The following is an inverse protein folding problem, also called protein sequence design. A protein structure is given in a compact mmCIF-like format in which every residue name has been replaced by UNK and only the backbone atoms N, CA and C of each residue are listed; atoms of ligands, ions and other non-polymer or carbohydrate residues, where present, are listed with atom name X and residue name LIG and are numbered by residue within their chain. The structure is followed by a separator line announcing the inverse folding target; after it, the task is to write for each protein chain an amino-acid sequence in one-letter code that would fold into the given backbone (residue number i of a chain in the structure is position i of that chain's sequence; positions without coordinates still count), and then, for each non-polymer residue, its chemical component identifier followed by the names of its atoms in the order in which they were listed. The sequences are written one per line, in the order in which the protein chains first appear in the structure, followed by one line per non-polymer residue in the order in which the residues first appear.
data_IF_008042136091
#
_entry.id   IF_008042136091
#
_cell.length_a   1.000
_cell.length_b   1.000
_cell.length_c   1.000
_cell.angle_alpha   90.00
_cell.angle_beta   90.00
_cell.angle_gamma   90.00
#
_symmetry.space_group_name_H-M   'P 1'
#
loop_
_entity.id
_entity.type
_entity.pdbx_description
1 polymer ?
#
# COMPACT_ATOMS: atom_id res chain seq x y z
N UNK A 1 -1.05 4.96 28.46
CA UNK A 1 -0.16 4.18 28.19
C UNK A 1 -0.93 2.57 27.81
N UNK A 2 -0.77 1.59 29.12
CA UNK A 2 -2.02 0.36 29.41
C UNK A 2 -3.41 0.78 28.83
N UNK A 3 -4.13 1.71 28.79
CA UNK A 3 -5.62 1.72 28.37
C UNK A 3 -5.60 1.84 26.96
N UNK A 4 -4.48 2.28 26.21
CA UNK A 4 -4.39 2.52 24.78
C UNK A 4 -3.94 1.20 23.99
N UNK A 5 -2.88 0.23 24.59
CA UNK A 5 -2.80 -0.79 24.57
C UNK A 5 -4.23 -1.90 24.64
N UNK A 6 -4.81 -1.80 25.63
CA UNK A 6 -6.45 -2.56 25.75
C UNK A 6 -7.15 -2.26 24.85
N UNK A 7 -6.94 -1.25 23.96
CA UNK A 7 -7.91 -1.21 22.24
C UNK A 7 -7.21 -2.31 21.71
N UNK A 8 -6.27 -2.94 21.69
CA UNK A 8 -5.85 -4.66 20.77
C UNK A 8 -6.21 -5.80 21.26
N UNK A 9 -7.49 -5.53 21.54
CA UNK A 9 -8.24 -6.97 21.74
C UNK A 9 -8.18 -7.76 20.43
N UNK A 10 -7.60 -9.30 21.49
CA UNK A 10 -7.69 -10.41 20.61
C UNK A 10 -9.13 -10.77 20.05
N UNK A 11 -9.25 -11.06 18.73
CA UNK A 11 -10.50 -11.40 17.64
C UNK A 11 -11.11 -10.00 16.98
N UNK A 12 -10.52 -8.71 17.63
CA UNK A 12 -11.10 -7.21 16.73
C UNK A 12 -10.13 -7.57 15.58
N UNK A 13 -10.94 -7.25 14.21
CA UNK A 13 -9.48 -7.04 13.08
C UNK A 13 -9.07 -5.74 13.39
N UNK A 14 -7.86 -5.75 13.03
CA UNK A 14 -6.68 -4.72 13.12
C UNK A 14 -6.79 -3.68 14.50
N UNK A 15 -7.54 -4.05 15.70
CA UNK A 15 -7.32 -3.56 16.86
C UNK A 15 -5.75 -3.39 17.29
N UNK A 16 -5.20 -4.68 17.25
CA UNK A 16 -3.93 -4.64 17.26
C UNK A 16 -3.11 -3.63 16.94
N UNK A 17 -3.22 -2.71 15.29
CA UNK A 17 -2.51 -1.67 14.45
C UNK A 17 -2.87 -0.97 15.26
N UNK A 18 -4.42 -0.29 15.48
CA UNK A 18 -4.82 0.58 15.96
C UNK A 18 -4.11 1.27 17.45
N UNK A 19 -3.78 0.27 18.32
CA UNK A 19 -3.36 0.06 19.33
C UNK A 19 -2.17 0.60 19.20
N UNK A 20 -1.27 -0.12 18.40
CA UNK A 20 0.33 -0.01 18.29
C UNK A 20 0.49 1.67 17.29
N UNK A 21 -0.08 2.28 16.70
CA UNK A 21 -0.05 3.32 16.08
C UNK A 21 -0.37 4.35 17.12
N UNK A 22 -0.78 4.26 18.02
CA UNK A 22 -1.86 5.22 18.98
C UNK A 22 -0.91 5.02 19.91
N UNK A 23 -0.05 3.94 20.42
CA UNK A 23 0.87 3.93 21.45
C UNK A 23 2.59 4.74 21.30
N UNK A 24 2.71 4.59 19.52
CA UNK A 24 4.00 4.64 18.97
C UNK A 24 3.82 6.59 18.42
N UNK A 25 2.75 6.77 17.86
CA UNK A 25 2.46 8.32 16.97
C UNK A 25 3.04 9.00 17.51
N UNK A 26 2.22 9.57 18.52
CA UNK A 26 2.55 10.77 19.63
C UNK A 26 3.86 11.17 20.39
N UNK A 27 4.43 9.95 20.09
CA UNK A 27 6.34 10.38 20.78
C UNK A 27 6.53 10.49 19.97
N UNK A 28 6.87 9.66 18.37
CA UNK A 28 7.66 9.92 17.25
C UNK A 28 7.34 11.59 16.68
N UNK A 29 6.26 12.37 16.90
CA UNK A 29 5.92 13.23 16.67
C UNK A 29 6.92 14.33 17.07
N UNK A 30 7.35 14.37 18.33
CA UNK A 30 7.99 15.53 19.09
C UNK A 30 9.75 15.22 18.86
N UNK A 31 9.88 14.21 18.07
CA UNK A 31 11.09 13.92 17.61
C UNK A 31 11.95 14.19 16.42
N UNK A 32 10.92 15.07 15.79
CA UNK A 32 11.12 15.51 14.24
C UNK A 32 10.11 15.25 13.27
N UNK A 33 10.42 15.83 12.11
CA UNK A 33 9.46 15.51 10.91
C UNK A 33 10.00 14.04 10.47
N UNK A 34 8.40 13.18 10.08
CA UNK A 34 8.19 11.90 9.60
C UNK A 34 8.10 12.23 8.51
N UNK A 35 8.79 11.47 7.38
CA UNK A 35 8.71 11.32 5.78
C UNK A 35 7.55 9.81 5.75
N UNK A 36 6.64 10.12 6.51
CA UNK A 36 5.82 8.67 6.35
C UNK A 36 4.68 9.90 7.22
N UNK A 37 3.02 8.93 6.22
CA UNK A 37 2.13 9.84 7.21
C UNK A 37 1.24 8.01 7.99
N UNK A 38 0.13 8.41 8.66
CA UNK A 38 -1.02 7.19 8.81
C UNK A 38 -2.28 7.54 8.00
N UNK A 39 -3.10 6.37 8.04
CA UNK A 39 -3.95 6.65 7.39
C UNK A 39 -5.16 5.73 8.14
N UNK A 40 -6.33 6.27 8.70
CA UNK A 40 -7.16 5.39 9.37
C UNK A 40 -8.35 5.39 8.07
N UNK A 41 -8.73 4.47 7.46
CA UNK A 41 -9.52 4.13 6.58
C UNK A 41 -10.63 3.02 6.73
N UNK A 42 -11.50 3.36 6.58
CA UNK A 42 -12.62 2.59 6.39
C UNK A 42 -13.88 3.45 6.69
N UNK A 43 -15.52 2.61 6.69
CA UNK A 43 -16.90 2.82 6.35
C UNK A 43 -17.06 4.18 7.12
N UNK A 44 -18.29 4.51 7.20
CA UNK A 44 -18.69 5.78 8.30
C UNK A 44 -18.59 5.46 9.55
N UNK A 45 -19.02 5.41 10.73
CA UNK A 45 -19.82 4.82 11.95
C UNK A 45 -18.47 3.67 12.42
N UNK A 46 -17.46 3.61 11.94
CA UNK A 46 -16.34 2.88 12.52
C UNK A 46 -15.40 3.37 13.39
N UNK A 47 -15.75 4.38 14.08
CA UNK A 47 -15.09 5.46 15.61
C UNK A 47 -13.67 5.95 15.01
N UNK A 48 -13.05 5.85 13.39
CA UNK A 48 -11.99 6.64 13.20
C UNK A 48 -11.10 7.50 13.63
N UNK A 49 -12.13 8.52 13.54
CA UNK A 49 -11.88 9.75 13.95
C UNK A 49 -11.82 9.80 15.20
N UNK A 50 -12.51 9.60 16.48
CA UNK A 50 -12.74 9.80 17.33
C UNK A 50 -11.53 8.86 17.95
N UNK A 51 -11.16 7.63 17.63
CA UNK A 51 -9.50 7.13 17.92
C UNK A 51 -7.93 7.79 17.44
N UNK A 52 -8.58 8.71 16.46
CA UNK A 52 -7.09 9.68 15.99
C UNK A 52 -7.40 10.75 16.68
N UNK A 53 -7.94 10.83 17.42
CA UNK A 53 -7.83 12.02 18.45
C UNK A 53 -7.26 11.61 19.75
N UNK A 54 -7.42 10.50 20.32
CA UNK A 54 -6.71 10.02 21.09
C UNK A 54 -5.38 10.25 21.14
N UNK A 55 -4.55 10.25 19.67
CA UNK A 55 -3.10 10.51 19.57
C UNK A 55 -3.14 12.17 19.60
N UNK A 56 -4.11 13.15 18.84
CA UNK A 56 -3.99 14.64 19.38
C UNK A 56 -4.05 15.12 21.01
N UNK A 57 -5.13 14.16 21.83
CA UNK A 57 -4.71 14.61 23.28
C UNK A 57 -3.99 14.54 23.88
N UNK A 58 -2.43 14.06 23.17
CA UNK A 58 -1.57 14.44 23.65
C UNK A 58 -1.11 15.47 23.46
N UNK A 59 -0.86 16.31 22.60
CA UNK A 59 -0.80 17.77 22.45
C UNK A 59 -2.02 18.94 22.82
N UNK A 60 -3.29 18.24 22.39
CA UNK A 60 -4.48 19.01 22.99
C UNK A 60 -5.14 18.45 23.75
N UNK A 61 -5.53 18.85 25.06
CA UNK A 61 -6.42 17.70 25.56
C UNK A 61 -7.69 18.27 25.84
N UNK A 62 -8.97 17.39 25.48
CA UNK A 62 -10.02 18.00 25.74
C UNK A 62 -10.58 18.43 24.00
N UNK A 63 -9.97 17.41 23.30
CA UNK A 63 -10.68 17.48 21.68
C UNK A 63 -11.86 16.57 21.48
N UNK A 64 -12.03 15.00 22.32
CA UNK A 64 -12.92 14.66 22.47
C UNK A 64 -14.27 14.84 22.07
N UNK A 65 -14.62 16.43 21.65
CA UNK A 65 -15.97 16.76 21.18
C UNK A 65 -15.86 17.35 19.85
N UNK A 66 -15.65 16.25 18.82
CA UNK A 66 -15.88 16.26 17.36
C UNK A 66 -14.66 17.66 16.66
N UNK A 67 -13.55 18.33 17.69
CA UNK A 67 -13.02 19.40 16.70
C UNK A 67 -12.06 18.81 16.29
N UNK A 68 -11.98 18.43 15.16
CA UNK A 68 -10.69 18.43 14.38
C UNK A 68 -10.41 19.35 13.37
N UNK A 69 -9.63 20.31 13.78
CA UNK A 69 -8.70 21.41 13.27
C UNK A 69 -9.06 21.71 11.61
N UNK A 70 -9.11 20.58 11.23
CA UNK A 70 -8.17 20.48 9.84
C UNK A 70 -9.09 19.32 9.34
N UNK A 71 -10.21 19.86 8.08
CA UNK A 71 -10.53 18.12 7.09
C UNK A 71 -9.80 18.44 5.26
N UNK A 72 -10.03 17.37 4.88
CA UNK A 72 -9.35 17.17 3.51
C UNK A 72 -10.64 18.34 2.31
N UNK A 73 -11.50 18.99 2.67
CA UNK A 73 -12.07 19.65 2.09
C UNK A 73 -11.46 21.09 2.57
N UNK A 74 -10.41 21.62 2.92
CA UNK A 74 -9.47 22.71 3.37
C UNK A 74 -8.61 22.61 2.01
N UNK A 75 -8.27 24.36 1.28
CA UNK A 75 -7.25 23.86 0.00
C UNK A 75 -6.10 23.57 0.43
N UNK A 76 -4.92 22.94 -0.91
CA UNK A 76 -4.08 22.20 -0.74
C UNK A 76 -2.92 23.40 -0.11
N UNK A 77 -3.01 24.84 -0.37
CA UNK A 77 -2.77 26.35 0.49
C UNK A 77 -2.47 26.00 1.89
N UNK A 78 -3.66 26.02 2.36
CA UNK A 78 -4.36 25.62 3.71
C UNK A 78 -3.53 24.44 4.29
N UNK A 79 -3.59 23.46 3.89
CA UNK A 79 -3.46 21.69 4.16
C UNK A 79 -1.89 21.75 4.06
N UNK A 80 -1.04 22.44 3.66
CA UNK A 80 0.59 22.93 3.36
C UNK A 80 1.21 24.00 4.74
N UNK A 81 0.14 24.95 5.03
CA UNK A 81 0.20 25.98 6.21
C UNK A 81 -0.32 25.23 7.14
N UNK A 82 -0.84 24.67 7.51
CA UNK A 82 -0.93 23.68 8.98
C UNK A 82 0.31 22.98 8.67
N UNK A 83 0.39 21.93 7.99
CA UNK A 83 1.60 21.42 7.95
C UNK A 83 2.79 21.62 8.26
N UNK A 84 3.04 22.97 7.64
CA UNK A 84 3.99 23.91 8.08
C UNK A 84 4.01 24.31 9.86
N UNK A 85 3.24 24.57 10.28
CA UNK A 85 2.80 25.18 10.93
C UNK A 85 3.06 24.39 12.82
N UNK A 86 2.76 22.78 12.22
CA UNK A 86 2.32 21.62 13.16
C UNK A 86 3.82 21.78 13.89
N UNK A 87 4.71 21.64 13.15
CA UNK A 87 6.05 21.20 13.51
C UNK A 87 6.48 20.76 14.49
N UNK A 88 7.10 19.16 14.97
CA UNK A 88 7.44 18.82 15.98
C UNK A 88 5.64 18.45 16.78
N UNK A 89 4.91 17.98 16.34
CA UNK A 89 3.84 17.40 16.53
C UNK A 89 2.81 16.88 15.57
N UNK A 90 1.43 16.59 16.28
CA UNK A 90 0.74 15.43 15.54
C UNK A 90 -0.34 16.36 14.47
N UNK A 91 -0.76 16.76 13.28
CA UNK A 91 -1.72 17.16 12.67
C UNK A 91 -2.53 15.96 12.34
N UNK A 92 -3.75 16.06 12.88
CA UNK A 92 -5.09 15.24 12.35
C UNK A 92 -5.64 15.93 11.24
N UNK A 93 -6.16 15.51 9.89
CA UNK A 93 -6.57 15.71 8.92
C UNK A 93 -7.87 14.86 8.95
N UNK A 94 -9.09 15.28 8.83
CA UNK A 94 -10.06 14.41 8.29
C UNK A 94 -11.10 14.66 7.60
N UNK A 95 -12.14 13.42 6.99
CA UNK A 95 -12.96 13.59 6.32
C UNK A 95 -12.65 13.20 4.40
N UNK A 96 -11.61 12.41 4.27
CA UNK A 96 -10.97 11.79 3.24
C UNK A 96 -12.38 11.05 2.54
N UNK A 97 -12.90 12.29 1.58
CA UNK A 97 -14.02 11.64 1.00
C UNK A 97 -14.23 12.55 -0.42
N UNK A 98 -14.68 12.08 -1.55
CA UNK A 98 -14.95 12.32 -3.07
C UNK A 98 -13.56 12.44 -3.56
N UNK A 99 -13.50 12.64 -4.71
CA UNK A 99 -12.85 12.36 -5.86
C UNK A 99 -11.58 13.76 -5.97
N UNK A 100 -12.22 15.04 -5.47
CA UNK A 100 -10.89 16.10 -5.06
C UNK A 100 -10.28 16.09 -4.03
N UNK A 101 -10.94 15.07 -2.46
CA UNK A 101 -10.17 15.33 -1.66
C UNK A 101 -8.98 14.23 -1.99
N UNK A 102 -9.40 12.76 -2.55
CA UNK A 102 -8.26 12.21 -2.63
C UNK A 102 -7.18 12.90 -3.49
N UNK A 103 -7.49 13.55 -4.78
CA UNK A 103 -6.67 13.86 -5.04
C UNK A 103 -5.33 15.21 -4.76
N UNK A 104 -6.05 16.22 -3.99
CA UNK A 104 -5.27 16.79 -2.93
C UNK A 104 -4.29 16.23 -2.19
N UNK A 105 -5.18 14.67 -1.15
CA UNK A 105 -4.52 13.88 -0.51
C UNK A 105 -3.15 13.30 -1.05
N UNK A 106 -3.30 12.54 -2.21
CA UNK A 106 -2.57 12.06 -3.06
C UNK A 106 -1.40 13.59 -3.23
N UNK A 107 -1.37 14.41 -3.32
CA UNK A 107 -0.47 15.14 -3.83
C UNK A 107 0.07 15.76 -2.50
N UNK A 108 -0.78 15.63 -1.24
CA UNK A 108 -0.53 16.01 0.38
C UNK A 108 0.42 14.87 0.68
N UNK A 109 0.42 13.82 0.75
CA UNK A 109 1.24 12.97 1.14
C UNK A 109 2.69 12.66 0.24
N UNK A 110 2.48 12.70 -1.12
CA UNK A 110 4.05 12.85 -1.65
C UNK A 110 4.49 13.69 -1.15
N UNK A 111 3.98 15.55 -0.92
CA UNK A 111 4.34 16.59 -0.19
C UNK A 111 5.62 15.88 1.06
N UNK A 112 4.51 15.45 2.45
CA UNK A 112 5.20 15.26 3.70
C UNK A 112 5.87 13.66 3.17
N UNK A 113 5.58 12.51 2.54
CA UNK A 113 7.03 11.67 2.44
C UNK A 113 7.94 12.02 1.12
N UNK A 114 8.29 12.96 0.86
CA UNK A 114 9.46 13.66 1.04
C UNK A 114 9.62 14.81 1.78
N UNK A 115 9.23 15.56 2.41
CA UNK A 115 9.41 16.34 3.52
C UNK A 115 9.71 17.56 2.39
N UNK A 116 8.87 17.98 1.70
CA UNK A 116 9.46 19.26 1.05
C UNK A 116 7.80 19.80 0.40
N UNK A 117 8.20 20.95 0.10
CA UNK A 117 6.86 21.74 -0.30
C UNK A 117 7.14 21.68 -2.17
N UNK A 118 5.68 21.80 -2.48
CA UNK A 118 5.93 22.67 -3.69
C UNK A 118 6.38 24.01 -4.24
N UNK A 119 7.29 24.43 -4.71
CA UNK A 119 7.86 26.01 -5.33
C UNK A 119 6.67 26.74 -5.80
N UNK A 120 6.70 27.87 -5.27
CA UNK A 120 5.97 28.42 -5.90
C UNK A 120 6.35 29.75 -5.98
N UNK A 121 5.94 30.40 -6.87
CA UNK A 121 5.97 31.91 -7.48
C UNK A 121 5.41 32.69 -6.31
N UNK A 122 6.14 34.47 -6.25
CA UNK A 122 5.09 35.34 -5.69
C UNK A 122 4.75 35.69 -6.55
N UNK A 123 3.73 37.08 -6.46
CA UNK A 123 3.40 37.99 -7.61
C UNK A 123 4.49 38.84 -8.29
N UNK A 124 5.49 39.73 -7.62
CA UNK A 124 6.44 39.60 -8.10
C UNK A 124 7.62 38.87 -8.90
N UNK A 125 7.41 38.04 -9.26
CA UNK A 125 8.31 36.95 -9.57
C UNK A 125 9.65 36.51 -9.30
N UNK A 126 9.20 35.93 -7.76
CA UNK A 126 10.30 35.53 -6.68
C UNK A 126 9.99 34.45 -6.31
N UNK A 127 10.87 33.65 -6.35
CA UNK A 127 10.51 32.34 -5.25
C UNK A 127 9.80 32.60 -4.32
N UNK A 128 8.94 32.22 -3.58
CA UNK A 128 7.72 32.20 -2.64
C UNK A 128 8.84 31.30 -1.32
N UNK A 129 9.08 31.54 -0.12
CA UNK A 129 9.58 30.64 0.90
C UNK A 129 8.55 29.33 1.04
N UNK A 130 9.25 28.33 1.05
CA UNK A 130 9.08 26.95 1.26
C UNK A 130 8.44 26.81 2.27
N UNK A 131 7.20 26.15 2.22
CA UNK A 131 6.28 25.70 3.11
C UNK A 131 6.75 24.44 3.41
N UNK A 132 7.28 23.76 4.00
CA UNK A 132 7.80 22.50 3.85
C UNK A 132 7.14 21.49 4.86
N UNK A 133 6.81 20.86 5.14
CA UNK A 133 5.86 19.97 6.55
C UNK A 133 6.52 19.42 7.42
N UNK A 134 6.74 19.65 8.95
CA UNK A 134 7.53 19.54 9.80
C UNK A 134 6.98 19.11 10.97
N UNK A 135 6.11 18.25 10.73
CA UNK A 135 5.32 17.44 11.59
C UNK A 135 4.81 16.07 11.16
N UNK A 136 4.34 15.55 12.08
CA UNK A 136 4.06 14.09 11.64
C UNK A 136 2.41 14.14 11.33
N UNK A 137 1.41 13.20 10.62
CA UNK A 137 0.14 13.84 10.23
C UNK A 137 -0.44 11.80 10.39
N UNK A 138 -1.70 12.23 10.87
CA UNK A 138 -2.80 11.12 11.19
C UNK A 138 -3.77 11.59 10.02
N UNK A 139 -4.11 11.03 9.13
CA UNK A 139 -5.17 11.37 8.05
C UNK A 139 -6.53 10.05 8.66
N UNK A 140 -8.13 10.83 8.43
CA UNK A 140 -8.87 10.19 8.29
C UNK A 140 -9.53 10.26 7.27
N UNK A 141 -10.64 8.47 7.36
CA UNK A 141 -11.84 8.73 6.19
C UNK A 141 -11.82 7.28 5.39
N UNK A 142 -13.19 7.99 4.53
CA UNK A 142 -13.87 6.50 3.78
C UNK A 142 -13.16 6.13 2.77
N UNK A 143 -12.35 6.67 1.92
CA UNK A 143 -11.38 6.70 0.70
C UNK A 143 -9.79 6.80 1.00
N UNK A 144 -8.69 5.73 0.06
CA UNK A 144 -7.73 6.10 0.23
C UNK A 144 -7.54 6.94 -0.77
N UNK A 145 -6.35 7.41 -0.79
CA UNK A 145 -5.37 7.91 -1.51
C UNK A 145 -4.99 6.90 -2.95
N UNK A 146 -5.44 7.83 -4.05
CA UNK A 146 -5.61 7.32 -5.45
C UNK A 146 -4.21 6.49 -6.40
N UNK A 147 -2.92 7.25 -5.89
CA UNK A 147 -2.11 7.07 -6.18
C UNK A 147 -0.72 5.62 -5.70
N UNK A 148 -0.61 4.66 -6.22
CA UNK A 148 0.87 3.76 -5.48
C UNK A 148 1.86 4.85 -5.13
N UNK A 149 2.16 5.95 -5.40
CA UNK A 149 3.48 6.39 -4.80
C UNK A 149 3.15 7.38 -3.49
N UNK A 150 2.05 7.53 -3.25
CA UNK A 150 1.16 8.08 -2.27
C UNK A 150 1.35 7.25 -0.96
N UNK A 151 0.39 5.78 -1.73
CA UNK A 151 0.07 4.88 -0.29
C UNK A 151 1.21 4.32 -0.41
N UNK A 152 2.41 4.30 -0.85
CA UNK A 152 3.93 3.89 -0.44
C UNK A 152 4.62 4.48 0.97
N UNK A 153 4.10 6.05 0.81
CA UNK A 153 4.44 6.96 1.74
C UNK A 153 3.35 6.76 3.44
N UNK A 154 2.88 5.50 3.20
CA UNK A 154 1.58 6.04 4.16
C UNK A 154 1.33 4.20 4.87
N UNK A 155 1.58 4.36 6.45
CA UNK A 155 0.79 3.19 6.94
C UNK A 155 -0.50 3.23 7.12
N UNK A 156 -1.43 2.39 6.10
CA UNK A 156 -3.33 2.11 6.49
C UNK A 156 -3.64 1.73 7.73
N UNK A 157 -4.43 1.84 8.38
CA UNK A 157 -4.85 0.83 9.04
C UNK A 157 -6.56 0.83 8.73
N UNK A 158 -7.02 -0.24 8.37
CA UNK A 158 -8.79 -0.24 8.02
C UNK A 158 -9.21 -0.99 9.38
N UNK A 159 -10.35 0.43 8.89
CA UNK A 159 -10.99 -0.30 10.50
C UNK A 159 -12.37 -0.71 9.66
N UNK A 160 -12.73 -1.79 10.63
CA UNK A 160 -14.39 -2.40 10.65
C UNK A 160 -14.97 -1.71 11.53
N UNK A 161 -16.22 -2.09 11.55
CA UNK A 161 -17.21 -1.93 12.38
C UNK A 161 -17.13 -2.76 13.97
N UNK A 162 -16.01 -4.02 13.76
CA UNK A 162 -15.62 -4.29 14.97
C UNK A 162 -14.27 -4.42 15.55
N UNK A 163 -13.71 -3.34 14.43
CA UNK A 163 -12.40 -3.04 15.24
C UNK A 163 -12.43 -2.45 16.55
N UNK A 164 -13.20 -1.41 17.07
CA UNK A 164 -13.02 -1.06 18.02
C UNK A 164 -13.90 -1.14 19.30
N UNK A 165 -13.58 -1.56 20.11
CA UNK A 165 -14.02 -1.90 21.89
C UNK A 165 -14.32 -0.36 22.19
N UNK A 166 -16.04 -0.38 22.37
CA UNK A 166 -16.27 1.29 22.58
C UNK A 166 -16.11 1.15 23.94
N UNK A 167 -16.09 0.15 25.02
CA UNK A 167 -16.27 0.60 26.02
C UNK A 167 -14.66 1.27 26.54
N UNK A 168 -13.86 0.50 25.72
CA UNK A 168 -12.21 0.81 26.00
C UNK A 168 -11.99 2.39 25.48
N UNK A 169 -12.52 2.56 24.20
CA UNK A 169 -12.58 3.73 23.92
C UNK A 169 -12.80 4.73 24.81
N UNK A 170 -14.40 4.81 25.50
CA UNK A 170 -14.72 5.31 26.41
C UNK A 170 -13.75 5.91 27.41
N UNK A 171 -13.17 4.82 27.87
CA UNK A 171 -12.39 4.83 28.90
C UNK A 171 -10.51 5.40 28.71
N UNK A 172 -10.61 5.28 27.37
CA UNK A 172 -9.14 5.84 27.07
C UNK A 172 -9.24 7.75 26.51
N UNK A 173 -10.97 8.05 26.57
CA UNK A 173 -11.32 9.28 25.98
C UNK A 173 -11.29 9.49 27.12
N UNK A 174 -11.83 9.21 28.89
CA UNK A 174 -11.96 9.75 29.98
C UNK A 174 -10.67 10.00 30.18
N UNK A 175 -9.50 9.24 30.32
CA UNK A 175 -8.11 9.46 30.78
C UNK A 175 -7.43 10.41 29.79
N UNK A 176 -7.85 10.61 28.72
CA UNK A 176 -7.62 11.80 27.73
C UNK A 176 -7.55 12.76 28.03
N UNK A 177 -9.02 13.26 28.40
CA UNK A 177 -10.06 13.97 28.80
C UNK A 177 -9.44 14.97 30.06
N UNK A 178 -9.55 13.91 31.00
CA UNK A 178 -8.32 14.29 32.33
C UNK A 178 -6.91 14.78 32.39
N UNK A 179 -6.72 15.13 31.03
CA UNK A 179 -5.11 15.51 30.97
C UNK A 179 -4.17 14.33 31.12
N UNK A 180 -4.00 12.73 31.01
CA UNK A 180 -3.14 12.25 31.14
C UNK A 180 -2.25 11.99 30.11
N UNK A 181 -2.89 11.85 29.48
CA UNK A 181 -2.61 12.10 27.88
C UNK A 181 -1.16 13.23 27.41
N UNK A 182 -1.34 14.07 28.13
CA UNK A 182 -1.12 15.49 27.90
C UNK A 182 0.04 15.68 28.41
N UNK A 183 -0.49 15.63 30.06
CA UNK A 183 0.72 15.60 31.24
C UNK A 183 1.92 14.10 30.93
N UNK A 184 1.55 13.31 30.22
CA UNK A 184 2.76 12.21 29.82
C UNK A 184 3.71 13.11 29.00
N UNK A 185 2.98 13.49 27.78
CA UNK A 185 4.08 14.45 26.98
C UNK A 185 4.60 15.57 26.90
N UNK A 186 3.95 16.17 27.90
CA UNK A 186 4.55 17.58 28.61
C UNK A 186 6.23 17.31 29.71
N UNK A 187 5.70 15.80 30.02
CA UNK A 187 7.01 15.14 31.06
C UNK A 187 8.01 14.26 30.23
N UNK A 188 7.67 13.92 28.74
CA UNK A 188 8.49 13.30 28.28
C UNK A 188 9.48 15.01 27.25
N UNK A 189 8.62 15.73 26.79
CA UNK A 189 9.13 16.61 26.64
C UNK A 189 9.92 17.81 27.47
N UNK A 190 9.54 17.60 28.80
CA UNK A 190 10.69 18.56 29.37
C UNK A 190 11.50 17.45 29.52
N UNK A 191 11.40 15.74 29.40
CA UNK A 191 12.90 14.86 29.71
C UNK A 191 14.00 15.56 28.48
N UNK A 192 12.89 15.54 27.65
CA UNK A 192 13.93 16.21 25.95
C UNK A 192 14.58 16.67 25.75
N UNK A 193 14.17 18.00 26.70
CA UNK A 193 14.71 19.60 26.58
C UNK A 193 15.62 19.82 27.66
N UNK A 194 16.27 18.76 28.68
CA UNK A 194 17.76 18.60 29.25
C UNK A 194 19.05 18.97 28.10
N UNK A 195 19.67 19.55 28.60
CA UNK A 195 20.81 20.00 27.93
C UNK A 195 21.52 18.77 26.75
N UNK A 196 21.67 19.18 25.67
CA UNK A 196 22.06 18.21 24.64
C UNK A 196 21.33 16.84 23.96
N UNK A 197 19.88 16.61 25.26
CA UNK A 197 19.23 15.59 25.18
C UNK A 197 18.74 14.58 24.37
N UNK A 198 17.70 16.08 23.15
CA UNK A 198 16.79 15.99 21.99
C UNK A 198 18.26 16.02 20.99
N UNK A 199 19.37 16.13 21.11
CA UNK A 199 20.02 16.56 20.22
C UNK A 199 20.54 14.43 19.83
N UNK A 200 20.82 14.20 21.18
CA UNK A 200 21.62 12.91 21.53
C UNK A 200 20.28 11.93 20.90
N UNK A 201 19.48 11.92 21.76
CA UNK A 201 18.35 11.52 21.31
C UNK A 201 17.70 11.23 20.05
N UNK A 202 17.62 12.39 19.19
CA UNK A 202 17.35 12.31 17.97
C UNK A 202 18.65 11.52 16.91
N UNK A 203 19.89 11.53 17.07
CA UNK A 203 21.02 10.73 17.03
C UNK A 203 20.68 9.06 17.33
N UNK A 204 20.22 8.95 18.71
CA UNK A 204 20.07 7.55 18.89
C UNK A 204 18.44 7.30 17.48
N UNK A 205 17.87 7.25 17.53
CA UNK A 205 16.69 7.44 16.53
C UNK A 205 17.18 7.17 15.46
N UNK A 206 18.29 7.99 14.65
CA UNK A 206 18.47 7.16 13.34
C UNK A 206 19.19 6.18 13.07
N UNK A 207 19.78 5.76 14.52
CA UNK A 207 20.80 4.81 14.30
C UNK A 207 19.90 3.41 15.06
N UNK A 208 18.55 3.98 15.60
CA UNK A 208 17.58 2.57 15.86
C UNK A 208 17.09 2.15 14.55
N UNK A 209 16.51 3.45 13.41
CA UNK A 209 15.75 3.21 12.55
C UNK A 209 16.24 2.55 11.58
N UNK A 210 17.68 2.68 11.23
CA UNK A 210 18.41 2.32 10.11
C UNK A 210 18.59 0.45 10.68
N UNK A 211 18.60 0.05 12.02
CA UNK A 211 18.89 -0.83 12.50
C UNK A 211 17.93 -2.10 12.12
N UNK A 212 16.60 -1.15 12.76
CA UNK A 212 15.11 -1.61 12.49
C UNK A 212 14.76 -2.36 11.59
N UNK A 213 14.45 -0.87 10.64
CA UNK A 213 14.86 -1.06 8.94
C UNK A 213 15.27 -2.19 8.12
N UNK A 214 16.66 -2.20 8.55
CA UNK A 214 17.47 -3.50 8.52
C UNK A 214 16.82 -4.71 8.53
N UNK A 215 16.63 -4.74 9.88
CA UNK A 215 16.43 -6.23 10.40
C UNK A 215 14.68 -6.45 9.79
N UNK A 216 14.18 -5.86 9.54
CA UNK A 216 12.56 -6.05 8.68
C UNK A 216 13.04 -6.06 7.59
N UNK A 217 13.72 -5.68 6.76
CA UNK A 217 14.34 -6.24 5.39
C UNK A 217 14.52 -7.46 5.08
N UNK A 218 15.36 -7.55 5.79
CA UNK A 218 15.84 -9.14 5.99
C UNK A 218 14.90 -10.34 6.17
N UNK A 219 14.02 -10.31 6.48
CA UNK A 219 13.14 -11.15 6.56
C UNK A 219 12.37 -11.55 5.71
N UNK A 220 12.49 -12.91 4.98
CA UNK A 220 11.95 -12.77 3.97
C UNK A 220 10.22 -12.85 3.99
N UNK A 221 9.93 -13.04 5.30
CA UNK A 221 8.46 -12.54 4.80
C UNK A 221 7.91 -11.65 4.71
N UNK A 222 9.04 -10.53 4.62
CA UNK A 222 8.56 -9.00 4.38
C UNK A 222 8.82 -8.97 2.63
N UNK A 223 9.41 -9.33 1.87
CA UNK A 223 9.64 -9.52 0.09
C UNK A 223 9.22 -8.95 -0.65
N UNK A 224 7.92 -8.76 -0.18
CA UNK A 224 6.55 -8.35 -1.01
C UNK A 224 6.33 -6.66 -0.53
N UNK A 225 6.86 -6.47 0.46
CA UNK A 225 6.26 -5.36 1.60
C UNK A 225 7.29 -3.68 0.32
N UNK A 226 6.12 -3.08 0.55
CA UNK A 226 6.93 -1.52 0.10
C UNK A 226 8.08 -1.25 0.44
N UNK A 227 9.08 -0.73 -0.26
CA UNK A 227 10.57 -0.35 0.38
C UNK A 227 10.73 0.15 1.55
N UNK A 228 9.07 1.52 1.31
CA UNK A 228 9.47 2.63 2.71
C UNK A 228 8.82 1.87 3.49
N UNK A 229 8.07 1.12 3.55
CA UNK A 229 6.87 0.32 4.99
C UNK A 229 8.32 0.48 5.86
N UNK A 230 9.31 -0.68 5.57
CA UNK A 230 10.37 -0.71 6.82
C UNK A 230 10.56 0.06 7.70
N UNK A 231 11.02 1.37 6.56
CA UNK A 231 11.31 2.39 7.34
C UNK A 231 9.83 3.24 8.40
N UNK A 232 8.96 3.41 7.76
CA UNK A 232 8.40 3.91 8.26
C UNK A 232 7.61 2.88 9.70
N UNK A 233 8.12 1.83 9.61
CA UNK A 233 7.58 0.95 10.95
C UNK A 233 8.60 1.02 11.90
N UNK A 234 9.96 1.29 11.47
CA UNK A 234 10.77 1.46 12.12
C UNK A 234 10.71 2.59 12.88
N UNK A 235 10.99 4.11 12.10
CA UNK A 235 10.64 4.91 13.37
C UNK A 235 9.28 5.12 13.93
N UNK A 236 8.25 4.75 14.51
CA UNK A 236 7.62 4.13 14.81
C UNK A 236 8.13 3.56 16.32
N UNK A 237 8.41 2.20 15.85
CA UNK A 237 8.99 1.08 17.26
C UNK A 237 10.13 1.97 17.71
N UNK A 238 11.19 2.65 16.81
CA UNK A 238 12.49 3.27 17.64
C UNK A 238 11.88 4.67 18.83
N UNK A 239 10.73 5.50 17.78
CA UNK A 239 10.32 6.92 18.37
C UNK A 239 9.75 5.92 19.99
N UNK A 240 9.24 4.56 19.98
CA UNK A 240 8.41 3.44 21.32
C UNK A 240 9.51 3.40 22.12
N UNK A 241 10.47 2.82 21.57
CA UNK A 241 11.28 2.55 22.05
C UNK A 241 12.36 3.65 23.30
N UNK A 242 12.57 4.48 22.61
CA UNK A 242 13.02 5.99 23.16
C UNK A 242 11.99 6.26 24.67
N UNK A 243 10.72 6.28 24.11
CA UNK A 243 9.88 6.72 25.12
C UNK A 243 9.74 5.76 26.26
N UNK A 244 9.76 3.86 26.26
CA UNK A 244 9.73 3.11 26.74
C UNK A 244 10.65 3.75 27.79
N UNK A 245 12.05 3.88 27.43
CA UNK A 245 12.98 4.07 28.44
C UNK A 245 12.60 5.16 29.36
N UNK A 246 12.51 6.26 28.32
CA UNK A 246 11.90 7.68 29.64
C UNK A 246 11.10 7.23 30.75
N UNK A 247 9.58 6.38 30.02
CA UNK A 247 9.11 5.97 31.12
C UNK A 247 9.17 5.16 32.32
N UNK A 248 10.52 4.47 32.07
CA UNK A 248 11.42 3.61 33.13
C UNK A 248 12.04 4.26 33.96
N UNK A 249 13.07 5.16 33.58
CA UNK A 249 13.77 6.29 33.88
C UNK A 249 12.59 7.38 35.51
N UNK A 250 11.78 7.42 34.90
CA UNK A 250 10.64 8.09 35.26
C UNK A 250 9.65 7.34 36.32
N UNK A 251 10.25 5.78 36.30
CA UNK A 251 9.35 5.01 37.70
C UNK A 251 7.57 5.01 37.01
N UNK A 252 7.51 5.22 35.87
CA UNK A 252 6.38 5.06 35.54
C UNK A 252 5.56 3.68 34.77
N UNK A 253 6.84 3.10 34.13
CA UNK A 253 6.63 1.55 34.01
C UNK A 253 7.89 0.60 34.10
N UNK A 254 7.58 -0.55 35.01
CA UNK A 254 8.85 -1.36 35.27
C UNK A 254 9.90 -1.68 33.78
N UNK A 255 10.77 -1.70 33.77
CA UNK A 255 11.74 -2.68 32.52
C UNK A 255 10.89 -3.50 31.82
N UNK A 256 10.63 -4.29 33.03
CA UNK A 256 9.92 -6.08 32.14
C UNK A 256 8.72 -5.59 31.79
N UNK A 257 8.21 -4.83 32.30
CA UNK A 257 7.08 -4.06 31.55
C UNK A 257 6.91 -3.84 30.32
N UNK A 258 8.31 -2.74 29.69
CA UNK A 258 8.07 -2.04 28.96
C UNK A 258 9.07 -2.95 27.76
N UNK A 259 9.37 -3.42 28.38
CA UNK A 259 10.03 -5.02 27.25
C UNK A 259 8.85 -5.28 26.40
N UNK A 260 7.67 -5.82 27.16
CA UNK A 260 6.65 -6.75 26.80
C UNK A 260 5.82 -5.63 25.79
N UNK A 261 5.88 -4.09 26.39
CA UNK A 261 4.66 -3.30 25.23
C UNK A 261 5.55 -3.17 24.30
N UNK A 262 6.92 -2.97 23.94
CA UNK A 262 7.34 -3.19 23.05
C UNK A 262 7.17 -3.49 21.93
N UNK A 263 7.53 -5.64 22.69
CA UNK A 263 7.34 -6.54 21.81
C UNK A 263 6.26 -6.84 21.16
N UNK A 264 4.85 -5.85 22.35
CA UNK A 264 3.67 -6.41 21.17
C UNK A 264 3.33 -4.96 20.09
N UNK A 265 4.44 -3.71 20.26
CA UNK A 265 3.60 -2.69 19.93
C UNK A 265 4.28 -3.19 18.66
N UNK A 266 5.95 -3.45 18.38
CA UNK A 266 6.89 -3.96 17.20
C UNK A 266 6.14 -5.16 16.31
N UNK A 267 5.55 -6.18 17.09
CA UNK A 267 4.68 -7.18 16.16
C UNK A 267 3.88 -6.79 15.37
N UNK A 268 2.94 -5.99 16.45
CA UNK A 268 1.59 -5.15 15.77
C UNK A 268 1.85 -4.06 14.29
N UNK A 269 2.99 -3.56 14.43
CA UNK A 269 3.05 -2.48 13.57
C UNK A 269 3.62 -2.90 12.19
N UNK A 270 4.58 -4.38 12.64
CA UNK A 270 5.10 -5.57 11.49
C UNK A 270 4.07 -6.09 10.75
N UNK A 271 3.01 -6.35 11.36
CA UNK A 271 1.75 -7.44 11.01
C UNK A 271 0.82 -6.07 10.22
N UNK A 272 0.76 -4.88 10.63
CA UNK A 272 0.11 -4.16 9.93
C UNK A 272 0.44 -3.50 8.06
N UNK A 273 1.84 -3.28 8.08
CA UNK A 273 3.01 -3.49 7.25
C UNK A 273 2.38 -4.90 6.08
N UNK A 274 2.69 -5.90 6.52
CA UNK A 274 2.18 -7.03 5.95
C UNK A 274 0.82 -7.25 5.42
N UNK A 275 -0.33 -6.65 6.14
CA UNK A 275 -1.76 -6.83 6.12
C UNK A 275 -2.11 -5.76 4.65
N UNK A 276 -1.38 -4.22 4.77
CA UNK A 276 -1.16 -3.56 3.66
C UNK A 276 -0.50 -3.96 2.05
N UNK A 277 0.58 -4.57 2.58
CA UNK A 277 1.19 -5.08 1.15
C UNK A 277 0.29 -6.26 0.43
N UNK A 278 -0.49 -6.90 1.43
CA UNK A 278 -1.09 -7.51 1.11
C UNK A 278 -2.58 -7.25 0.34
N UNK A 279 -3.43 -6.59 0.99
CA UNK A 279 -4.07 -5.93 0.59
C UNK A 279 -3.92 -4.80 -0.80
N UNK A 280 -2.68 -4.66 -1.05
CA UNK A 280 -2.56 -3.89 -2.22
C UNK A 280 -2.10 -4.53 -3.19
N UNK A 281 -1.63 -5.49 -3.01
CA UNK A 281 -1.38 -6.92 -4.39
C UNK A 281 -2.84 -7.25 -4.90
N UNK A 282 -3.77 -7.38 -3.93
CA UNK A 282 -5.68 -8.00 -4.28
C UNK A 282 -5.86 -6.07 -5.53
N UNK A 283 -5.49 -5.54 -4.97
CA UNK A 283 -6.01 -4.33 -5.21
C UNK A 283 -5.08 -3.87 -6.36
N UNK A 284 -3.96 -4.64 -7.00
CA UNK A 284 -3.12 -4.25 -7.70
C UNK A 284 -3.41 -4.33 -9.44
N UNK A 285 -3.40 -3.22 -10.32
CA UNK A 285 -3.77 -3.33 -11.48
C UNK A 285 -2.98 -4.34 -12.67
N UNK A 286 -2.17 -5.16 -12.11
CA UNK A 286 -0.87 -6.10 -12.72
C UNK A 286 -2.00 -7.29 -12.69
N UNK A 287 -2.27 -7.32 -11.34
CA UNK A 287 -3.05 -8.71 -11.40
C UNK A 287 -4.80 -8.82 -11.82
N UNK A 288 -4.95 -7.40 -11.52
CA UNK A 288 -6.25 -7.38 -11.87
C UNK A 288 -6.50 -7.68 -13.62
N UNK A 289 -5.43 -7.06 -14.31
CA UNK A 289 -5.23 -8.00 -15.53
C UNK A 289 -5.30 -9.01 -15.53
N UNK A 290 -4.79 -9.64 -15.19
CA UNK A 290 -3.95 -11.22 -15.10
C UNK A 290 -5.25 -12.08 -14.97
N UNK A 291 -6.28 -11.43 -14.06
CA UNK A 291 -7.11 -12.28 -13.32
C UNK A 291 -8.62 -11.62 -14.61
N UNK A 292 -8.60 -11.04 -15.50
CA UNK A 292 -9.15 -10.32 -16.87
C UNK A 292 -8.95 -10.72 -17.31
N UNK A 293 -7.84 -11.68 -17.82
CA UNK A 293 -6.99 -12.43 -19.39
C UNK A 293 -7.57 -13.57 -19.06
N UNK A 294 -7.33 -14.20 -17.59
CA UNK A 294 -7.59 -15.55 -17.51
C UNK A 294 -9.22 -15.69 -17.55
N UNK A 295 -10.01 -14.40 -17.46
CA UNK A 295 -11.34 -14.60 -17.66
C UNK A 295 -12.30 -14.62 -19.04
N UNK A 296 -10.83 -13.83 -19.63
CA UNK A 296 -11.32 -13.74 -20.98
C UNK A 296 -10.88 -15.39 -21.68
N UNK A 297 -9.97 -15.17 -21.65
CA UNK A 297 -9.49 -17.13 -22.04
C UNK A 297 -10.82 -18.05 -22.12
N UNK A 298 -10.78 -18.20 -20.63
CA UNK A 298 -11.73 -19.12 -19.93
C UNK A 298 -13.54 -18.99 -20.63
N UNK A 299 -13.87 -17.69 -20.91
CA UNK A 299 -15.11 -17.23 -21.73
C UNK A 299 -14.86 -17.16 -23.21
N UNK A 300 -13.59 -18.32 -24.11
CA UNK A 300 -13.59 -18.48 -24.86
C UNK A 300 -13.58 -17.03 -26.11
N UNK A 301 -13.82 -16.34 -25.27
CA UNK A 301 -13.55 -14.74 -26.27
C UNK A 301 -12.10 -14.40 -26.71
N UNK A 302 -11.13 -14.84 -26.12
CA UNK A 302 -9.90 -14.46 -26.24
C UNK A 302 -9.07 -15.74 -26.58
N UNK A 303 -8.38 -16.01 -27.20
CA UNK A 303 -7.08 -17.32 -26.67
C UNK A 303 -5.26 -16.79 -27.36
N UNK A 304 -5.13 -17.86 -26.70
CA UNK A 304 -3.57 -17.61 -27.09
C UNK A 304 -3.31 -18.98 -28.27
N UNK A 305 -2.29 -19.23 -28.83
CA UNK A 305 -2.00 -19.67 -29.45
C UNK A 305 -0.38 -20.05 -29.51
N UNK A 306 0.20 -20.98 -29.95
CA UNK A 306 1.49 -22.28 -29.55
C UNK A 306 2.58 -21.03 -30.37
N UNK A 307 3.54 -20.21 -30.32
CA UNK A 307 4.17 -19.79 -30.85
C UNK A 307 5.26 -20.58 -31.94
N UNK A 308 5.54 -21.26 -31.96
CA UNK A 308 6.19 -22.39 -32.91
C UNK A 308 5.30 -23.04 -33.85
N UNK A 309 3.82 -23.33 -33.80
CA UNK A 309 2.99 -23.54 -34.31
C UNK A 309 1.98 -23.46 -34.63
N UNK A 310 1.05 -23.36 -35.77
CA UNK A 310 -0.74 -22.78 -35.59
C UNK A 310 -1.21 -24.04 -34.97
N UNK A 311 -1.06 -24.88 -34.31
CA UNK A 311 -1.66 -25.68 -33.24
C UNK A 311 -1.89 -24.89 -31.91
N UNK A 312 -3.22 -25.59 -31.06
CA UNK A 312 -3.27 -25.53 -29.30
C UNK A 312 -2.04 -25.36 -28.49
N UNK A 313 -2.02 -24.67 -27.79
CA UNK A 313 -0.91 -24.83 -26.49
C UNK A 313 -1.00 -25.93 -25.97
N UNK A 314 -0.91 -27.08 -26.11
CA UNK A 314 -0.35 -28.42 -25.16
C UNK A 314 0.77 -27.87 -23.98
N UNK A 315 0.16 -28.00 -22.86
CA UNK A 315 -0.97 -28.63 -21.96
C UNK A 315 -1.86 -27.68 -21.58
N UNK A 316 -1.34 -26.36 -21.97
CA UNK A 316 -2.42 -25.92 -21.64
C UNK A 316 -3.60 -24.96 -22.42
N UNK A 317 -3.94 -26.01 -23.72
CA UNK A 317 -5.21 -25.66 -24.59
C UNK A 317 -6.12 -25.01 -23.95
N UNK A 318 -7.01 -26.05 -23.03
CA UNK A 318 -8.15 -25.20 -22.68
C UNK A 318 -8.52 -24.42 -22.02
N UNK A 319 -7.03 -23.92 -21.11
CA UNK A 319 -6.47 -22.28 -20.27
C UNK A 319 -6.35 -21.40 -20.68
N UNK A 320 -5.91 -21.78 -21.94
CA UNK A 320 -5.67 -21.08 -23.26
C UNK A 320 -7.01 -20.83 -24.55
N UNK A 321 -8.25 -21.23 -23.92
CA UNK A 321 -9.37 -20.39 -24.71
C UNK A 321 -9.26 -21.07 -26.14
N UNK A 322 -9.33 -22.60 -25.67
CA UNK A 322 -9.61 -23.74 -26.98
C UNK A 322 -10.43 -24.42 -25.73
N UNK A 323 -11.38 -24.95 -26.98
CA UNK A 323 -11.76 -26.09 -26.36
C UNK A 323 -11.91 -27.72 -27.29
N UNK A 324 -12.16 -28.47 -26.60
CA UNK A 324 -12.73 -29.85 -27.89
C UNK A 324 -13.67 -30.09 -28.43
N UNK A 325 -13.48 -30.06 -29.76
CA UNK A 325 -14.93 -30.82 -30.84
C UNK A 325 -14.95 -31.88 -31.55
N UNK A 326 -15.69 -32.46 -31.71
CA UNK A 326 -15.72 -33.54 -32.42
C UNK A 326 -15.94 -32.99 -33.87
N UNK A 327 -14.71 -33.36 -34.67
CA UNK A 327 -14.51 -33.25 -36.34
C UNK A 327 -14.77 -34.06 -36.67
N UNK A 328 -16.03 -34.22 -38.07
CA UNK A 328 -16.47 -35.08 -39.02
C UNK A 328 -15.23 -34.59 -40.01
N UNK A 329 -14.30 -35.81 -40.01
CA UNK A 329 -13.34 -36.01 -41.39
C UNK A 329 -13.87 -36.74 -42.30
N UNK A 330 -14.84 -36.40 -43.44
CA UNK A 330 -15.50 -36.90 -44.45
C UNK A 330 -14.91 -38.29 -44.91
N UNK A 331 -15.81 -39.89 -45.22
CA UNK A 331 -15.20 -40.93 -45.68
C UNK A 331 -14.20 -41.89 -44.75
N UNK A 332 -14.62 -42.51 -43.99
CA UNK A 332 -13.53 -43.77 -43.33
C UNK A 332 -12.83 -43.54 -42.25
N UNK A 333 -12.46 -42.35 -41.54
CA UNK A 333 -11.96 -41.61 -40.56
C UNK A 333 -12.88 -41.44 -39.47
N UNK A 334 -13.84 -41.70 -39.23
CA UNK A 334 -14.68 -41.76 -38.23
C UNK A 334 -14.56 -40.38 -37.21
N UNK A 335 -15.12 -39.74 -36.39
CA UNK A 335 -14.83 -38.60 -35.61
C UNK A 335 -13.76 -38.31 -34.51
N UNK A 336 -12.96 -37.79 -34.38
CA UNK A 336 -11.62 -37.42 -33.89
C UNK A 336 -11.73 -36.08 -33.10
N UNK A 337 -11.93 -36.26 -31.59
CA UNK A 337 -11.87 -34.67 -31.01
C UNK A 337 -10.90 -33.90 -30.76
N UNK A 338 -10.66 -32.88 -31.29
CA UNK A 338 -9.71 -31.94 -31.43
C UNK A 338 -9.90 -30.66 -31.20
N UNK A 339 -9.03 -29.94 -30.30
CA UNK A 339 -8.63 -28.33 -30.42
C UNK A 339 -8.93 -27.95 -31.29
N UNK A 340 -10.45 -26.81 -31.16
CA UNK A 340 -11.07 -25.84 -32.02
C UNK A 340 -10.25 -24.45 -31.02
N UNK A 341 -10.39 -23.47 -31.72
CA UNK A 341 -10.36 -22.24 -31.60
C UNK A 341 -12.38 -21.67 -31.79
N UNK A 342 -12.79 -21.34 -30.32
CA UNK A 342 -14.08 -21.22 -30.45
C UNK A 342 -14.28 -19.98 -31.69
N UNK A 343 -15.83 -20.03 -32.28
CA UNK A 343 -16.18 -18.97 -33.19
C UNK A 343 -16.27 -17.20 -32.45
N UNK A 344 -15.33 -16.42 -33.24
CA UNK A 344 -15.46 -15.27 -32.99
C UNK A 344 -14.78 -14.92 -31.73
N UNK A 345 -13.56 -15.98 -31.17
CA UNK A 345 -12.63 -15.86 -30.37
C UNK A 345 -11.29 -15.30 -30.89
N UNK A 346 -10.93 -13.87 -30.00
CA UNK A 346 -10.03 -13.18 -31.03
C UNK A 346 -8.59 -13.45 -30.31
N UNK A 347 -7.25 -14.07 -30.87
CA UNK A 347 -6.27 -14.54 -30.41
C UNK A 347 -5.66 -12.95 -29.77
N UNK A 348 -4.95 -13.25 -28.19
CA UNK A 348 -4.65 -11.94 -27.75
C UNK A 348 -3.07 -11.95 -27.91
N UNK A 349 -2.25 -13.15 -28.18
CA UNK A 349 -0.98 -13.12 -28.04
C UNK A 349 -0.56 -15.02 -28.48
N UNK A 350 0.28 -14.88 -27.84
CA UNK A 350 1.19 -16.47 -28.17
C UNK A 350 2.06 -17.10 -27.00
N UNK A 351 2.08 -18.36 -26.89
CA UNK A 351 2.67 -18.95 -25.97
C UNK A 351 3.97 -19.31 -26.37
N UNK A 352 5.15 -19.37 -25.49
CA UNK A 352 6.10 -20.01 -26.06
C UNK A 352 6.73 -21.23 -24.88
N UNK A 353 6.45 -22.17 -24.46
CA UNK A 353 6.90 -23.01 -23.44
C UNK A 353 8.20 -23.78 -23.17
N UNK A 354 8.88 -23.17 -24.00
CA UNK A 354 10.45 -23.28 -24.01
C UNK A 354 11.17 -21.70 -23.10
N UNK A 355 10.89 -20.84 -23.28
CA UNK A 355 10.82 -20.10 -22.77
C UNK A 355 10.41 -19.52 -21.70
N UNK A 356 9.55 -20.14 -21.33
CA UNK A 356 8.03 -20.02 -20.22
C UNK A 356 7.34 -18.59 -20.41
N UNK A 357 6.95 -17.86 -21.48
CA UNK A 357 7.02 -16.57 -21.98
C UNK A 357 5.70 -17.13 -22.67
N UNK A 358 4.64 -15.72 -22.57
CA UNK A 358 3.74 -15.44 -23.26
C UNK A 358 3.52 -14.37 -23.78
N UNK A 359 3.88 -13.87 -24.99
CA UNK A 359 3.78 -12.95 -26.01
C UNK A 359 2.21 -12.49 -26.18
N UNK A 360 1.77 -11.48 -25.80
CA UNK A 360 1.03 -10.59 -25.68
C UNK A 360 0.87 -9.52 -26.54
N UNK A 361 0.04 -9.17 -27.91
CA UNK A 361 0.04 -7.97 -28.12
C UNK A 361 -0.47 -6.97 -27.42
N UNK A 362 0.12 -6.09 -27.72
CA UNK A 362 -0.20 -4.73 -26.37
C UNK A 362 -1.37 -3.73 -26.70
N UNK A 363 -1.96 -3.92 -28.18
CA UNK A 363 -3.02 -3.69 -28.42
C UNK A 363 -4.36 -4.50 -27.96
N UNK A 364 -4.24 -5.37 -28.09
CA UNK A 364 -4.81 -6.68 -27.64
C UNK A 364 -4.82 -6.73 -26.45
N UNK A 365 -3.97 -6.84 -25.85
CA UNK A 365 -4.31 -6.63 -24.24
C UNK A 365 -4.62 -6.05 -23.34
N UNK A 366 -5.21 -4.78 -24.31
CA UNK A 366 -5.91 -3.24 -23.84
C UNK A 366 -7.63 -3.73 -24.09
N UNK A 367 -7.79 -4.24 -25.24
CA UNK A 367 -8.73 -4.72 -25.44
C UNK A 367 -9.74 -5.62 -24.53
N UNK A 368 -9.01 -6.73 -24.07
CA UNK A 368 -8.90 -7.37 -22.82
C UNK A 368 -9.60 -7.29 -21.73
N UNK A 369 -8.29 -6.24 -21.36
CA UNK A 369 -8.66 -5.70 -19.95
C UNK A 369 -9.82 -4.82 -19.55
N UNK A 370 -10.27 -4.10 -21.82
CA UNK A 370 -11.75 -3.15 -21.32
C UNK A 370 -12.85 -4.10 -21.44
N UNK A 371 -12.75 -5.02 -22.40
CA UNK A 371 -13.84 -5.86 -22.50
C UNK A 371 -14.62 -6.51 -21.62
N UNK A 372 -13.46 -6.93 -20.74
CA UNK A 372 -13.55 -8.32 -19.79
C UNK A 372 -14.01 -6.94 -18.53
N UNK A 373 -13.33 -6.15 -18.25
CA UNK A 373 -14.03 -4.64 -17.20
C UNK A 373 -15.17 -4.51 -17.21
N UNK A 374 -15.37 -3.95 -18.32
CA UNK A 374 -17.00 -3.69 -18.92
C UNK A 374 -17.92 -4.64 -18.20
N UNK A 375 -17.56 -6.05 -19.00
CA UNK A 375 -18.89 -7.01 -18.42
C UNK A 375 -18.32 -7.14 -17.40
N UNK A 376 -17.85 -7.26 -16.72
CA UNK A 376 -17.85 -7.56 -15.07
C UNK A 376 -18.70 -6.42 -13.92
N UNK A 377 -19.09 -5.48 -14.83
CA UNK A 377 -19.06 -4.09 -14.75
C UNK A 377 -18.18 -2.78 -13.36
N UNK A 378 -17.33 -3.17 -13.62
CA UNK A 378 -16.05 -2.36 -13.45
C UNK A 378 -14.99 -2.68 -14.24
N UNK A 379 -15.22 -1.40 -15.05
CA UNK A 379 -14.21 -0.77 -15.96
C UNK A 379 -12.38 -0.88 -15.59
N UNK A 380 -11.90 -1.08 -16.54
CA UNK A 380 -10.45 -1.17 -16.23
C UNK A 380 -9.86 0.07 -16.57
N UNK A 381 -9.69 1.01 -15.92
CA UNK A 381 -9.40 2.32 -16.04
C UNK A 381 -7.92 2.46 -16.41
N UNK A 382 -7.13 1.43 -16.28
CA UNK A 382 -5.24 1.44 -16.16
C UNK A 382 -5.17 0.54 -17.60
N UNK A 383 -6.10 0.50 -18.47
CA UNK A 383 -5.62 -0.01 -19.72
C UNK A 383 -4.37 0.45 -20.66
N UNK A 384 -4.64 1.82 -20.56
CA UNK A 384 -3.04 2.77 -21.27
C UNK A 384 -2.03 2.19 -20.70
N UNK A 385 -1.88 2.00 -18.94
CA UNK A 385 -0.66 1.87 -18.55
C UNK A 385 -0.14 0.13 -18.02
N UNK A 386 -1.36 -1.03 -18.89
CA UNK A 386 -0.75 -2.36 -18.58
C UNK A 386 0.72 -2.76 -18.79
N UNK A 387 1.32 -2.21 -19.63
CA UNK A 387 3.06 -2.92 -19.78
C UNK A 387 3.56 -1.86 -18.72
N UNK A 388 3.37 -0.98 -18.04
CA UNK A 388 3.91 -0.16 -17.02
C UNK A 388 3.80 -1.04 -15.48
N UNK A 389 2.00 -1.34 -15.42
CA UNK A 389 1.49 -1.63 -14.23
C UNK A 389 2.26 -3.29 -13.74
N UNK A 390 2.27 -3.72 -15.15
CA UNK A 390 3.27 -5.40 -15.14
C UNK A 390 4.51 -5.73 -14.88
N UNK A 391 5.32 -4.49 -15.36
CA UNK A 391 6.60 -4.04 -15.00
C UNK A 391 7.15 -3.88 -13.48
N UNK A 392 6.04 -3.42 -13.32
CA UNK A 392 6.22 -2.46 -11.68
C UNK A 392 5.80 -4.03 -10.60
N UNK A 393 5.38 -4.58 -11.34
CA UNK A 393 4.73 -5.82 -10.26
C UNK A 393 5.70 -7.25 -10.96
N UNK A 394 7.03 -6.76 -11.47
CA UNK A 394 7.72 -7.35 -11.97
C UNK A 394 7.11 -8.93 -12.57
N UNK A 395 5.82 -8.84 -13.57
CA UNK A 395 5.30 -9.88 -14.38
C UNK A 395 6.04 -10.46 -15.49
N UNK A 396 6.36 -9.01 -16.19
CA UNK A 396 6.63 -9.23 -17.72
C UNK A 396 8.28 -9.29 -17.97
N UNK A 397 9.21 -9.50 -18.66
CA UNK A 397 10.68 -9.27 -19.40
C UNK A 397 10.76 -8.28 -20.00
N UNK A 398 11.52 -7.33 -19.66
CA UNK A 398 12.16 -6.20 -20.80
C UNK A 398 13.45 -6.38 -21.37
N UNK A 399 13.37 -5.66 -22.14
CA UNK A 399 14.59 -5.11 -23.29
C UNK A 399 15.93 -4.27 -23.00
N UNK A 400 16.61 -3.96 -23.03
CA UNK A 400 17.33 -2.77 -22.71
C UNK A 400 17.92 -2.59 -24.52
N UNK A 401 17.12 -1.30 -25.03
CA UNK A 401 17.58 -1.22 -26.47
C UNK A 401 18.56 0.66 -26.02
N UNK A 402 19.37 0.42 -27.06
CA UNK A 402 19.95 2.01 -27.01
C UNK A 402 20.68 2.34 -25.73
N UNK A 403 20.23 1.84 -24.58
CA UNK A 403 20.70 2.36 -23.36
C UNK A 403 19.65 2.76 -22.61
N UNK A 404 18.32 2.05 -23.16
CA UNK A 404 16.67 2.60 -22.71
C UNK A 404 16.19 1.28 -22.21
N UNK A 405 15.14 1.17 -21.19
CA UNK A 405 14.44 0.05 -21.10
C UNK A 405 13.29 0.11 -21.37
N UNK A 406 13.04 -0.61 -22.10
CA UNK A 406 11.71 -1.28 -22.67
C UNK A 406 10.52 -2.39 -22.67
N UNK A 407 9.25 -1.77 -21.88
CA UNK A 407 8.39 -3.07 -21.57
C UNK A 407 8.22 -3.56 -22.61
N UNK A 408 8.40 -3.51 -23.76
CA UNK A 408 8.02 -4.62 -24.76
C UNK A 408 9.33 -5.55 -25.23
N UNK A 409 8.96 -6.82 -26.18
CA UNK A 409 10.30 -7.51 -26.57
C UNK A 409 10.05 -7.73 -27.59
N UNK A 410 11.25 -7.66 -28.93
CA UNK A 410 11.12 -8.65 -29.69
C UNK A 410 11.08 -9.26 -30.36
N UNK A 411 10.33 -10.46 -30.45
CA UNK A 411 10.00 -11.71 -30.97
C UNK A 411 9.56 -12.14 -32.75
N UNK A 412 10.73 -12.76 -33.04
CA UNK A 412 9.90 -13.65 -34.25
C UNK A 412 8.80 -14.87 -33.73
N UNK A 413 8.16 -14.48 -34.10
CA UNK A 413 6.64 -15.95 -34.19
C UNK A 413 6.08 -16.38 -36.00
N UNK A 414 6.56 -17.94 -35.79
CA UNK A 414 6.23 -18.47 -36.62
C UNK A 414 4.64 -17.65 -37.43
N UNK A 415 5.12 -17.62 -39.08
CA UNK A 415 4.03 -17.29 -39.82
C UNK A 415 3.53 -16.03 -39.83
N UNK A 416 4.19 -14.64 -38.89
CA UNK A 416 3.34 -13.62 -38.42
C UNK A 416 4.84 -12.93 -38.70
N UNK A 417 6.10 -13.39 -37.90
CA UNK A 417 7.32 -11.94 -38.63
C UNK A 417 7.69 -11.65 -37.09
N UNK A 418 8.41 -10.72 -36.93
CA UNK A 418 9.56 -9.72 -36.24
C UNK A 418 8.51 -8.51 -35.74
N UNK A 419 7.31 -8.71 -34.28
CA UNK A 419 6.93 -7.66 -33.78
C UNK A 419 7.58 -7.76 -32.29
N UNK A 420 6.54 -6.84 -31.32
CA UNK A 420 6.99 -6.21 -30.19
C UNK A 420 5.54 -6.84 -29.54
N UNK A 421 5.88 -7.46 -28.34
CA UNK A 421 4.98 -8.40 -27.69
C UNK A 421 5.51 -7.86 -26.01
N UNK A 422 4.54 -8.02 -25.59
CA UNK A 422 4.48 -8.11 -23.87
C UNK A 422 5.01 -9.12 -22.99
N UNK A 423 5.75 -9.62 -22.73
CA UNK A 423 6.50 -10.98 -22.47
C UNK A 423 6.35 -11.07 -21.39
N UNK A 424 4.86 -11.48 -20.78
CA UNK A 424 4.41 -11.91 -19.23
C UNK A 424 5.29 -13.26 -18.98
N UNK A 425 5.62 -13.32 -18.34
CA UNK A 425 6.25 -14.60 -17.41
C UNK A 425 4.94 -15.29 -17.46
N UNK A 426 5.11 -17.32 -17.85
CA UNK A 426 3.91 -18.11 -17.51
C UNK A 426 3.47 -18.38 -16.25
N UNK A 427 4.30 -18.43 -15.41
CA UNK A 427 4.22 -18.93 -14.17
C UNK A 427 2.60 -17.81 -13.51
N UNK A 428 3.09 -16.38 -13.83
CA UNK A 428 2.04 -15.51 -13.82
C UNK A 428 0.48 -15.55 -13.77
N UNK A 429 0.07 -16.37 -15.40
CA UNK A 429 -1.05 -16.61 -16.43
C UNK A 429 -1.57 -18.11 -15.05
N UNK A 430 -0.22 -19.60 -15.27
CA UNK A 430 -1.21 -20.62 -15.16
C UNK A 430 -0.24 -20.95 -13.32
N UNK A 431 0.48 -20.41 -12.85
CA UNK A 431 1.17 -20.94 -10.97
C UNK A 431 2.60 -21.53 -11.64
N UNK A 432 3.32 -22.11 -11.27
CA UNK A 432 4.35 -22.68 -11.56
C UNK A 432 3.44 -24.21 -11.94
N UNK A 433 4.18 -24.28 -13.11
CA UNK A 433 3.64 -25.79 -13.11
C UNK A 433 3.74 -26.55 -12.97
N UNK A 434 3.31 -28.02 -12.31
CA UNK A 434 3.06 -28.55 -11.67
C UNK A 434 3.90 -29.82 -12.27
N UNK A 435 5.19 -29.83 -12.44
CA UNK A 435 5.86 -30.75 -13.13
C UNK A 435 7.76 -30.56 -13.28
N UNK A 436 8.26 -31.53 -11.85
CA UNK A 436 9.25 -32.14 -12.18
C UNK A 436 9.46 -32.22 -10.14
N UNK A 437 8.56 -32.77 -10.06
CA UNK A 437 8.98 -33.50 -8.25
C UNK A 437 8.22 -35.45 -9.04
N UNK A 438 9.83 -36.05 -9.34
CA UNK A 438 9.99 -37.27 -9.41
C UNK A 438 11.52 -37.63 -8.75
#
# INVERSE_FOLDING_TARGET
MRGLLDLGQAGRPAARHVAAVLAALPWRAVLGPLDASVHFSGPTGTFKTTTALLALDHFAPGSGAGRVSVTWGATPNALQRHAYDCRDSLLVIDELTGETAVETATEFFQCQGNLKARARMTRDLRIAPGLDPRGTVLSTGEADPGRRSALGRMLTVRFTRETVDVAILSRCQHDAAAGRYARAMAAYIRWLAAPGRLAATRAELRLLVERIAGEIRADPANRDVHPRHPAAVAELVAAYTLFLRFAAEAGGVPQLTADAYLATVRGSLIELMRDQAETHRESDPACRFVALLKAGLSSERFHLQDSDSDNAPEPFAAVCGWHKDWLYQGNDRGQMLDWRIPPNSRRVGYIDLKEQVVYLDPELAKEVARTMGGAAGQPFEHAGNIARDLNEAGMIHTSVEAGKVRLTVRKRIRGVGNNRYLALRLDCLFGEAEGERK
#
